data_IF_161299741339
#
_entry.id   IF_161299741339
#
_cell.length_a   1.000
_cell.length_b   1.000
_cell.length_c   1.000
_cell.angle_alpha   90.00
_cell.angle_beta   90.00
_cell.angle_gamma   90.00
#
_symmetry.space_group_name_H-M   'P 1'
#
loop_
_entity.id
_entity.type
_entity.pdbx_description
1 polymer ?
#
# COMPACT_ATOMS: atom_id res chain seq x y z
N UNK A 1 4.38 -14.98 -0.25
CA UNK A 1 3.23 -14.42 -1.37
C UNK A 1 2.88 -12.98 -1.01
N UNK A 2 2.71 -12.65 0.07
CA UNK A 2 1.83 -11.28 0.38
C UNK A 2 2.78 -10.46 -0.29
N UNK A 3 4.19 -9.87 -0.16
CA UNK A 3 4.82 -9.07 -0.40
C UNK A 3 4.64 -8.65 -1.76
N UNK A 4 3.87 -9.79 -2.31
CA UNK A 4 3.53 -9.25 -4.07
C UNK A 4 2.74 -8.71 -4.25
N UNK A 5 1.96 -8.45 -2.94
CA UNK A 5 0.13 -7.92 -3.22
C UNK A 5 0.39 -6.58 -3.13
N UNK A 6 0.88 -6.04 -1.70
CA UNK A 6 1.32 -4.67 -1.86
C UNK A 6 1.99 -3.87 -2.85
N UNK A 7 0.48 -2.33 -2.55
CA UNK A 7 0.88 -1.56 -3.48
C UNK A 7 1.16 -0.48 -3.04
N UNK A 8 2.66 0.53 -3.70
CA UNK A 8 2.69 2.15 -3.19
C UNK A 8 1.39 2.99 -2.86
N UNK A 9 1.09 3.72 -2.02
CA UNK A 9 0.54 4.63 -1.43
C UNK A 9 1.72 5.88 -1.38
N UNK A 10 2.86 5.46 -0.78
CA UNK A 10 3.74 6.61 -0.41
C UNK A 10 5.27 6.16 -0.59
N UNK A 11 6.05 7.16 -1.01
CA UNK A 11 7.36 6.61 -1.18
C UNK A 11 8.42 8.05 -0.96
N UNK A 12 8.72 8.33 0.66
CA UNK A 12 9.00 9.22 0.87
C UNK A 12 10.96 9.35 -0.07
N UNK A 13 11.48 8.39 -0.64
CA UNK A 13 12.11 8.37 -1.78
C UNK A 13 11.77 8.80 -3.08
N UNK A 14 10.49 9.01 -3.47
CA UNK A 14 10.45 9.14 -4.90
C UNK A 14 8.70 10.28 -4.19
N UNK A 15 8.84 11.67 -4.81
CA UNK A 15 7.44 12.16 -4.85
C UNK A 15 7.55 12.78 -6.57
N UNK A 16 6.04 12.66 -6.72
CA UNK A 16 5.45 13.28 -7.96
C UNK A 16 5.39 14.76 -7.88
N UNK A 17 5.84 15.29 -8.69
CA UNK A 17 5.99 16.99 -9.04
C UNK A 17 4.54 17.40 -8.63
N UNK A 18 3.67 17.09 -9.38
CA UNK A 18 1.98 17.11 -9.15
C UNK A 18 1.39 16.03 -8.98
N UNK A 19 0.01 16.60 -8.45
CA UNK A 19 -1.15 16.02 -8.48
C UNK A 19 -2.12 15.99 -9.35
N UNK A 20 -3.13 14.90 -9.72
CA UNK A 20 -4.42 15.52 -10.32
C UNK A 20 -5.03 15.10 -9.03
N UNK A 21 -6.23 16.12 -9.24
CA UNK A 21 -7.24 16.23 -8.10
C UNK A 21 -8.91 17.06 -9.08
N UNK A 22 -9.63 16.22 -9.10
CA UNK A 22 -10.90 16.01 -10.10
C UNK A 22 -10.42 16.98 -11.72
N UNK A 23 -9.44 16.28 -11.77
CA UNK A 23 -8.92 16.50 -13.43
C UNK A 23 -8.13 18.29 -13.59
N UNK A 24 -7.85 18.67 -12.25
CA UNK A 24 -7.04 19.94 -12.01
C UNK A 24 -5.27 19.30 -12.01
N UNK A 25 -4.37 19.94 -12.10
CA UNK A 25 -3.02 19.66 -11.54
C UNK A 25 -2.96 20.69 -10.55
N UNK A 26 -2.45 19.91 -9.47
CA UNK A 26 -1.99 20.84 -8.29
C UNK A 26 -0.54 20.37 -8.03
N UNK A 27 0.64 21.44 -7.37
CA UNK A 27 1.52 20.96 -6.54
C UNK A 27 1.42 20.13 -5.67
N UNK A 28 2.38 18.76 -5.76
CA UNK A 28 2.73 17.55 -4.68
C UNK A 28 2.93 18.57 -2.97
N UNK A 29 1.89 18.08 -2.63
CA UNK A 29 2.25 17.94 -1.00
C UNK A 29 2.29 17.27 -0.13
N UNK A 30 3.77 17.15 1.11
CA UNK A 30 3.86 16.24 2.00
C UNK A 30 2.26 15.64 2.74
N UNK A 31 2.16 14.56 2.84
CA UNK A 31 0.91 13.96 3.23
C UNK A 31 1.44 13.49 4.50
N UNK A 32 2.02 13.00 5.00
CA UNK A 32 2.97 13.54 6.81
C UNK A 32 2.48 14.73 7.31
N UNK A 33 1.30 14.47 8.14
CA UNK A 33 1.01 16.43 8.63
C UNK A 33 1.62 15.40 10.28
N UNK A 34 1.91 16.67 10.92
CA UNK A 34 2.23 16.72 12.38
C UNK A 34 0.58 17.11 13.04
N UNK A 35 0.57 16.22 14.27
CA UNK A 35 -1.19 15.98 14.42
C UNK A 35 -1.02 16.51 15.70
N UNK A 36 0.11 16.42 16.85
CA UNK A 36 0.25 16.55 18.00
C UNK A 36 1.87 17.04 18.33
N UNK A 37 1.98 17.91 19.59
CA UNK A 37 3.03 17.86 20.15
C UNK A 37 3.94 18.57 18.73
N UNK A 38 5.40 18.60 19.28
CA UNK A 38 6.09 19.54 18.89
C UNK A 38 7.59 18.61 18.74
N UNK A 39 8.56 19.21 17.29
CA UNK A 39 10.11 18.18 17.40
C UNK A 39 10.44 17.67 15.83
N UNK A 40 9.32 17.49 15.06
CA UNK A 40 9.48 17.35 13.91
C UNK A 40 9.85 18.11 13.12
N UNK A 41 10.77 18.11 12.34
CA UNK A 41 10.76 18.45 11.06
C UNK A 41 10.95 17.78 9.39
N UNK A 42 9.96 18.14 8.92
CA UNK A 42 9.53 17.19 7.78
C UNK A 42 10.49 18.04 6.48
N UNK A 43 11.31 17.38 5.81
CA UNK A 43 12.04 17.67 4.72
C UNK A 43 11.13 18.41 3.37
N UNK A 44 11.76 19.86 2.81
CA UNK A 44 11.00 20.00 2.13
C UNK A 44 11.26 19.43 0.72
N UNK A 45 9.59 18.79 -0.08
CA UNK A 45 10.33 18.11 -1.24
C UNK A 45 11.07 18.99 -2.39
N UNK A 46 11.02 20.40 -2.58
CA UNK A 46 11.37 20.92 -3.47
C UNK A 46 13.43 21.04 -3.14
N UNK A 47 13.93 20.52 -1.58
CA UNK A 47 15.17 20.42 -1.53
C UNK A 47 15.92 18.78 -1.79
N UNK A 48 14.77 18.03 -1.83
CA UNK A 48 15.41 16.78 -2.03
C UNK A 48 15.47 16.56 -0.86
N UNK A 49 15.19 16.75 0.31
CA UNK A 49 15.44 16.15 1.59
C UNK A 49 14.65 14.91 1.93
N UNK A 50 14.83 13.79 2.11
CA UNK A 50 13.93 12.40 1.92
C UNK A 50 14.20 11.80 3.47
N UNK A 51 14.33 12.85 4.39
CA UNK A 51 14.62 12.36 6.00
C UNK A 51 13.56 13.37 6.71
N UNK A 52 12.66 13.10 7.46
CA UNK A 52 12.04 13.08 8.81
C UNK A 52 13.02 13.74 9.75
N UNK A 53 13.51 14.30 10.79
CA UNK A 53 13.83 14.59 11.89
C UNK A 53 12.86 15.35 12.97
N UNK A 54 13.77 14.39 14.11
CA UNK A 54 12.64 14.51 15.75
C UNK A 54 13.48 15.08 16.33
N UNK A 55 13.67 16.19 16.71
CA UNK A 55 14.49 17.09 17.96
C UNK A 55 13.77 17.75 19.42
N UNK A 56 13.65 16.69 20.23
CA UNK A 56 12.89 17.14 21.52
C UNK A 56 13.38 16.45 22.84
N UNK A 57 14.05 16.94 23.99
CA UNK A 57 14.24 16.59 24.97
C UNK A 57 12.82 15.60 25.85
N UNK A 58 12.41 17.04 26.10
CA UNK A 58 11.58 16.83 26.75
C UNK A 58 9.47 16.79 26.47
N UNK A 59 9.55 16.51 24.98
CA UNK A 59 8.66 16.65 24.38
C UNK A 59 8.08 15.12 23.64
N UNK A 60 6.81 14.98 22.78
CA UNK A 60 6.74 13.59 22.05
C UNK A 60 5.71 14.52 21.10
N UNK A 61 5.80 14.37 20.14
CA UNK A 61 5.09 14.56 19.06
C UNK A 61 4.88 13.25 17.90
N UNK A 62 3.53 13.30 17.08
CA UNK A 62 3.35 12.46 16.20
C UNK A 62 2.46 13.16 14.49
N UNK A 63 3.24 12.23 13.81
CA UNK A 63 2.71 12.43 12.41
C UNK A 63 1.61 11.55 11.90
N UNK A 64 1.05 11.93 11.11
CA UNK A 64 -0.85 11.07 10.96
C UNK A 64 -0.49 11.36 9.17
N UNK A 65 -0.13 10.08 8.89
CA UNK A 65 -0.36 9.93 7.10
C UNK A 65 -2.26 10.79 6.94
N UNK A 66 -2.10 11.71 6.24
CA UNK A 66 -3.42 12.44 5.74
C UNK A 66 -3.42 12.31 4.81
N UNK A 67 -4.40 11.63 3.63
CA UNK A 67 -4.99 11.85 2.34
C UNK A 67 -5.45 12.78 2.21
N UNK A 68 -6.25 13.73 3.11
CA UNK A 68 -6.61 14.78 2.91
C UNK A 68 -6.19 16.16 2.38
N UNK A 69 -4.15 16.13 2.79
CA UNK A 69 -3.40 17.01 2.42
C UNK A 69 -2.89 16.81 1.09
N UNK A 70 -3.59 15.87 0.53
CA UNK A 70 -3.45 15.68 -0.71
C UNK A 70 -4.62 14.47 -1.64
N UNK A 71 -5.46 14.57 -2.28
CA UNK A 71 -6.87 14.13 -1.97
C UNK A 71 -6.47 12.61 -3.16
N UNK A 72 -5.85 13.55 -4.33
CA UNK A 72 -5.77 12.36 -5.30
C UNK A 72 -4.73 11.38 -5.15
N UNK A 73 -3.49 11.74 -4.65
CA UNK A 73 -2.37 10.47 -4.48
C UNK A 73 -1.90 9.50 -3.39
N UNK A 74 -3.25 9.77 -2.54
CA UNK A 74 -3.12 9.17 -1.22
C UNK A 74 -3.82 8.60 -0.51
N UNK A 75 -5.03 7.90 -1.33
CA UNK A 75 -6.23 7.24 -0.74
C UNK A 75 -5.96 5.98 -0.53
N UNK A 76 -5.68 5.53 0.61
CA UNK A 76 -5.52 4.24 0.85
C UNK A 76 -6.57 3.31 -0.25
N UNK A 77 -7.26 3.60 -0.95
CA UNK A 77 -8.06 2.85 -2.00
C UNK A 77 -7.76 2.34 -2.98
N UNK A 78 -8.45 1.56 -3.39
CA UNK A 78 -8.03 0.53 -4.64
C UNK A 78 -7.95 1.12 -6.16
N UNK A 79 -7.96 2.77 -6.24
CA UNK A 79 -8.09 3.07 -7.56
C UNK A 79 -7.24 3.52 -8.16
N UNK A 80 -6.02 3.72 -7.47
CA UNK A 80 -4.75 3.74 -8.29
C UNK A 80 -3.85 3.24 -7.43
N UNK A 81 -2.65 3.35 -8.15
CA UNK A 81 -1.22 3.12 -7.38
C UNK A 81 -0.29 3.79 -7.64
N UNK A 82 0.21 4.47 -6.44
CA UNK A 82 1.27 5.49 -6.20
C UNK A 82 1.99 6.03 -7.75
N UNK A 83 2.76 5.26 -8.40
CA UNK A 83 3.41 4.93 -9.38
C UNK A 83 2.96 5.58 -11.05
N UNK A 84 1.15 5.20 -10.73
CA UNK A 84 0.90 5.15 -11.84
C UNK A 84 0.35 6.57 -12.14
N UNK A 85 0.81 7.40 -11.09
CA UNK A 85 0.33 8.71 -11.55
C UNK A 85 1.38 9.32 -12.37
N UNK A 86 0.98 9.51 -13.33
CA UNK A 86 1.98 10.48 -14.16
C UNK A 86 2.32 11.58 -13.47
N UNK A 87 3.61 11.91 -13.40
CA UNK A 87 3.85 13.58 -13.48
C UNK A 87 3.40 14.69 -14.20
N UNK A 88 2.86 14.19 -15.26
CA UNK A 88 1.85 15.12 -16.14
C UNK A 88 0.67 15.30 -16.04
N UNK A 89 0.17 14.21 -15.22
CA UNK A 89 -1.44 14.91 -14.20
C UNK A 89 -2.31 13.94 -15.68
N UNK A 90 -1.25 13.56 -16.92
CA UNK A 90 -2.19 12.78 -17.37
C UNK A 90 -3.27 11.47 -16.78
N UNK A 91 -4.25 11.41 -16.82
CA UNK A 91 -4.97 10.28 -16.27
C UNK A 91 -4.56 9.35 -17.57
N UNK A 92 -4.38 7.84 -17.03
CA UNK A 92 -3.79 7.01 -17.92
C UNK A 92 -5.09 6.29 -18.55
N UNK A 93 -6.31 6.71 -18.24
CA UNK A 93 -7.61 6.79 -18.93
C UNK A 93 -7.36 7.54 -20.38
N UNK A 94 -6.52 8.43 -20.50
CA UNK A 94 -6.39 8.93 -21.85
C UNK A 94 -5.11 8.22 -23.05
N UNK A 95 -4.57 7.43 -22.31
CA UNK A 95 -2.85 7.02 -23.13
C UNK A 95 -3.51 6.02 -23.76
N UNK A 96 -4.44 5.14 -24.30
CA UNK A 96 -4.80 4.08 -25.19
C UNK A 96 -5.73 4.40 -25.88
N UNK A 97 -5.90 6.16 -26.98
CA UNK A 97 -7.39 5.75 -27.66
C UNK A 97 -7.02 4.61 -29.17
N UNK A 98 -6.01 3.91 -29.12
CA UNK A 98 -5.60 3.05 -30.02
C UNK A 98 -6.43 1.19 -29.61
N UNK A 99 -6.92 1.31 -28.81
CA UNK A 99 -8.06 -0.11 -28.57
C UNK A 99 -9.69 1.00 -28.60
N UNK A 100 -10.18 0.59 -29.50
CA UNK A 100 -11.58 1.45 -29.65
C UNK A 100 -12.49 0.11 -28.41
N UNK A 101 -12.08 0.66 -26.73
CA UNK A 101 -12.40 0.03 -25.28
C UNK A 101 -13.86 1.27 -26.26
N UNK A 102 -14.97 0.95 -26.47
CA UNK A 102 -16.00 1.54 -26.15
C UNK A 102 -15.72 2.55 -24.72
N UNK A 103 -16.04 3.96 -24.74
CA UNK A 103 -15.56 4.65 -23.85
C UNK A 103 -16.54 4.18 -22.58
N UNK A 104 -15.73 3.22 -21.52
CA UNK A 104 -16.91 2.65 -20.67
C UNK A 104 -17.03 4.22 -20.20
N UNK A 105 -18.23 4.35 -19.61
CA UNK A 105 -18.40 5.91 -18.75
C UNK A 105 -18.38 5.37 -17.89
N UNK A 106 -16.96 5.30 -17.06
CA UNK A 106 -16.84 5.27 -15.86
C UNK A 106 -16.62 6.51 -14.84
N UNK A 107 -18.58 6.49 -14.93
CA UNK A 107 -19.12 7.49 -13.87
C UNK A 107 -18.29 7.37 -12.56
N UNK A 108 -17.54 6.44 -12.24
CA UNK A 108 -16.72 6.48 -10.92
C UNK A 108 -16.69 7.85 -10.10
N UNK A 109 -17.64 7.93 -9.34
CA UNK A 109 -17.09 8.92 -8.50
C UNK A 109 -16.44 8.92 -7.30
N UNK A 110 -15.45 9.63 -6.86
CA UNK A 110 -14.93 9.06 -5.43
C UNK A 110 -15.24 8.41 -4.38
N UNK A 111 -16.87 8.77 -4.74
CA UNK A 111 -17.78 8.45 -3.44
C UNK A 111 -17.78 6.82 -3.59
N UNK A 112 -17.45 6.10 -4.71
CA UNK A 112 -17.30 4.42 -5.05
C UNK A 112 -16.32 4.03 -4.98
N UNK A 113 -15.17 4.65 -4.32
CA UNK A 113 -13.28 4.38 -3.98
C UNK A 113 -14.17 3.06 -2.42
N UNK A 114 -13.14 2.11 -2.59
CA UNK A 114 -13.53 1.84 -1.43
C UNK A 114 -12.18 1.63 -0.43
N UNK A 115 -12.22 2.27 0.39
CA UNK A 115 -10.84 2.55 1.32
C UNK A 115 -10.53 1.09 2.04
N UNK A 116 -9.07 0.99 1.57
CA UNK A 116 -8.22 -0.54 1.91
C UNK A 116 -7.83 -0.12 3.56
N UNK A 117 -7.74 -1.05 4.16
CA UNK A 117 -7.45 -0.75 5.61
C UNK A 117 -6.31 -1.51 6.09
N UNK A 118 -5.82 -2.71 5.37
CA UNK A 118 -4.83 -3.24 5.14
C UNK A 118 -3.80 -2.61 4.88
N UNK A 119 -2.61 -2.34 5.62
CA UNK A 119 -1.24 -1.40 5.42
C UNK A 119 -0.16 -1.76 5.64
N UNK A 120 1.05 -1.79 4.38
CA UNK A 120 2.34 -2.15 5.38
C UNK A 120 3.14 -0.59 5.73
N UNK A 121 3.71 -0.44 6.60
CA UNK A 121 4.51 0.98 6.92
C UNK A 121 5.71 0.41 7.31
N UNK A 122 6.73 1.35 6.49
CA UNK A 122 8.08 0.84 6.42
C UNK A 122 8.96 2.58 6.78
N UNK A 123 9.81 1.94 7.50
CA UNK A 123 11.42 3.07 7.58
C UNK A 123 12.21 2.68 7.82
N UNK A 124 13.03 3.39 8.03
CA UNK A 124 14.47 3.25 8.43
C UNK A 124 15.11 4.13 8.92
N UNK A 125 14.99 4.17 10.45
CA UNK A 125 14.53 4.96 11.95
C UNK A 125 16.65 4.74 12.14
N UNK A 126 16.68 5.88 12.57
CA UNK A 126 17.90 5.66 13.54
C UNK A 126 17.59 7.07 14.26
N UNK A 127 18.55 6.49 15.75
CA UNK A 127 18.64 6.74 16.83
C UNK A 127 20.38 7.76 17.25
N UNK A 128 19.71 9.41 17.40
CA UNK A 128 21.03 10.04 17.63
C UNK A 128 21.31 10.25 19.08
N UNK A 129 20.10 10.35 19.87
CA UNK A 129 20.58 10.41 21.27
C UNK A 129 18.86 10.16 21.98
N UNK A 130 19.03 10.67 23.13
CA UNK A 130 17.70 10.22 23.83
C UNK A 130 16.99 8.99 24.87
N UNK A 131 16.39 8.98 25.45
CA UNK A 131 16.09 7.40 25.65
C UNK A 131 14.69 7.13 25.89
N UNK A 132 13.40 8.13 25.15
CA UNK A 132 12.63 7.77 24.67
C UNK A 132 11.72 6.81 23.73
N UNK A 133 10.12 6.91 23.56
CA UNK A 133 9.94 5.50 22.54
C UNK A 133 9.93 6.27 21.08
N UNK A 134 10.34 5.21 20.00
CA UNK A 134 10.31 5.57 18.70
C UNK A 134 8.81 4.49 18.30
N UNK A 135 7.54 4.92 18.13
CA UNK A 135 6.79 4.20 17.37
C UNK A 135 6.06 4.38 16.07
N UNK A 136 5.67 3.36 15.27
CA UNK A 136 5.11 2.72 14.29
C UNK A 136 3.64 2.68 14.53
N UNK A 137 2.51 3.07 13.79
CA UNK A 137 1.64 2.51 14.69
C UNK A 137 0.42 2.09 13.00
N UNK A 138 0.02 1.39 13.10
CA UNK A 138 -1.23 1.16 11.95
C UNK A 138 -2.14 1.08 12.85
N UNK A 139 -4.02 1.57 12.03
CA UNK A 139 -5.01 1.62 12.69
C UNK A 139 -6.03 0.67 11.73
N UNK A 140 -6.75 -0.12 12.19
CA UNK A 140 -7.67 -0.66 11.19
C UNK A 140 -8.67 -0.54 12.11
N UNK A 141 -10.18 0.09 11.90
CA UNK A 141 -11.30 0.03 12.69
C UNK A 141 -10.76 0.76 14.13
N UNK A 142 -11.12 -0.04 14.96
CA UNK A 142 -10.90 0.32 16.47
C UNK A 142 -9.65 -0.13 17.27
N UNK A 143 -9.02 -0.74 16.38
CA UNK A 143 -8.01 -1.45 16.53
C UNK A 143 -6.25 -0.67 16.27
N UNK A 144 -5.65 -0.80 16.92
CA UNK A 144 -4.66 -0.22 16.76
C UNK A 144 -3.29 -0.83 17.25
N UNK A 145 -2.28 -0.86 16.15
CA UNK A 145 -1.26 -2.05 16.18
C UNK A 145 0.02 -1.20 16.31
N UNK A 146 0.95 -1.21 17.62
CA UNK A 146 2.39 -0.29 17.89
C UNK A 146 3.38 -0.50 18.02
N UNK A 147 4.44 -0.79 17.03
CA UNK A 147 5.90 -1.27 16.95
C UNK A 147 6.57 -0.21 17.68
N UNK A 148 6.47 -0.73 19.10
CA UNK A 148 7.48 0.38 19.91
C UNK A 148 9.02 -0.23 20.30
N UNK A 149 10.18 1.40 19.79
CA UNK A 149 11.42 0.78 19.85
C UNK A 149 11.90 1.91 21.00
N UNK A 150 12.55 1.49 22.13
CA UNK A 150 13.63 1.45 22.92
C UNK A 150 14.55 2.20 22.62
N UNK A 151 15.51 1.90 23.47
CA UNK A 151 17.08 2.03 22.88
C UNK A 151 17.49 0.72 23.17
N UNK A 152 16.75 0.00 23.54
CA UNK A 152 17.43 -2.04 24.10
C UNK A 152 16.38 -2.75 23.53
N UNK A 153 15.36 -2.43 22.91
CA UNK A 153 14.50 -3.55 22.70
C UNK A 153 13.23 -2.89 21.85
N UNK A 154 12.89 -3.72 21.22
CA UNK A 154 11.14 -3.71 19.61
C UNK A 154 10.32 -4.43 20.31
N UNK A 155 9.15 -4.04 20.65
CA UNK A 155 7.69 -5.02 21.00
C UNK A 155 6.74 -4.51 19.70
N UNK A 156 6.15 -5.35 19.40
CA UNK A 156 4.65 -5.14 19.55
C UNK A 156 3.89 -5.18 20.36
N UNK A 157 2.65 -4.29 20.68
CA UNK A 157 1.22 -4.18 20.86
C UNK A 157 0.55 -4.03 20.36
N UNK A 158 -0.60 -4.41 20.83
CA UNK A 158 -2.16 -4.28 20.04
C UNK A 158 -3.06 -3.36 20.83
N UNK A 159 -3.77 -2.18 20.89
CA UNK A 159 -4.53 -1.51 21.39
C UNK A 159 -5.66 -1.75 20.93
N UNK A 160 -6.84 -1.84 21.78
CA UNK A 160 -8.36 -2.75 21.71
C UNK A 160 -9.03 -2.10 22.92
N UNK A 161 -10.48 -1.14 22.57
CA UNK A 161 -10.74 -0.93 23.97
C UNK A 161 -10.50 -0.44 25.03
N UNK A 162 -9.36 0.54 24.97
CA UNK A 162 -8.58 1.10 26.03
C UNK A 162 -7.53 0.08 26.62
N UNK A 163 -6.94 -0.95 26.38
CA UNK A 163 -6.29 -2.26 26.81
C UNK A 163 -4.87 -1.79 25.70
N UNK A 164 -3.77 -2.34 26.34
CA UNK A 164 -2.82 -2.04 25.39
C UNK A 164 -2.28 -3.36 26.16
N UNK A 165 -1.91 -4.62 25.18
CA UNK A 165 -1.12 -5.85 25.35
C UNK A 165 -0.04 -6.29 24.28
N UNK A 166 0.92 -6.47 24.92
CA UNK A 166 2.14 -6.97 24.16
C UNK A 166 2.10 -8.50 23.63
N UNK A 167 2.03 -8.18 22.02
CA UNK A 167 2.27 -9.72 21.48
C UNK A 167 3.50 -10.43 21.41
N UNK A 168 3.71 -11.48 21.48
CA UNK A 168 5.00 -11.75 21.62
C UNK A 168 6.32 -11.87 22.66
N UNK A 169 7.74 -11.84 22.57
CA UNK A 169 8.42 -11.75 23.27
C UNK A 169 8.99 -10.25 22.79
N UNK A 170 9.43 -9.26 23.71
CA UNK A 170 10.48 -7.99 23.04
C UNK A 170 11.91 -8.80 21.96
N UNK A 171 12.32 -8.35 21.16
CA UNK A 171 13.47 -8.23 20.23
C UNK A 171 14.41 -7.44 21.26
N UNK A 172 15.50 -8.16 21.61
CA UNK A 172 16.71 -7.04 22.42
C UNK A 172 17.10 -6.15 20.75
N UNK A 173 17.80 -5.35 21.13
CA UNK A 173 18.14 -4.58 20.36
C UNK A 173 19.83 -4.11 21.16
N UNK A 174 20.71 -4.50 19.55
CA UNK A 174 22.34 -3.84 20.09
C UNK A 174 22.25 -2.47 20.06
N UNK A 175 22.82 -2.01 20.48
CA UNK A 175 22.98 -0.51 20.95
C UNK A 175 24.02 0.51 19.66
N UNK A 176 23.76 -0.28 18.90
CA UNK A 176 24.44 0.41 17.54
C UNK A 176 24.07 1.18 17.41
N UNK A 177 24.85 2.21 16.93
CA UNK A 177 23.81 3.44 16.24
C UNK A 177 23.74 3.38 14.44
N UNK A 178 23.51 2.04 13.85
CA UNK A 178 23.00 2.32 12.38
C UNK A 178 22.03 2.24 12.60
N UNK A 179 21.21 2.59 11.53
CA UNK A 179 19.84 2.56 11.18
C UNK A 179 19.32 1.15 11.13
N UNK A 180 18.05 1.23 12.15
CA UNK A 180 17.17 -0.10 11.75
C UNK A 180 16.27 -0.11 10.60
N UNK A 181 15.69 -0.79 10.13
CA UNK A 181 14.71 -0.97 9.13
C UNK A 181 13.60 -1.62 9.72
N UNK A 182 12.69 -0.78 9.99
CA UNK A 182 11.26 -1.22 10.68
C UNK A 182 10.52 -1.62 9.78
N UNK A 183 9.33 -2.91 9.36
CA UNK A 183 8.42 -3.12 9.22
C UNK A 183 7.55 -3.29 9.62
N UNK A 184 6.16 -2.60 9.76
CA UNK A 184 5.19 -2.49 10.57
C UNK A 184 3.92 -3.08 9.33
N UNK A 185 3.23 -4.55 9.24
CA UNK A 185 2.33 -4.58 8.19
C UNK A 185 0.94 -5.18 9.17
N UNK A 186 -0.06 -4.95 8.39
CA UNK A 186 -1.19 -5.56 8.79
C UNK A 186 -2.10 -5.60 7.51
N UNK A 187 -2.08 -7.48 7.38
CA UNK A 187 -3.25 -8.28 5.86
C UNK A 187 -4.04 -8.67 6.33
N UNK A 188 -5.07 -9.09 6.28
CA UNK A 188 -5.93 -10.20 6.32
C UNK A 188 -5.79 -10.18 7.23
N UNK A 189 -6.14 -9.62 8.64
CA UNK A 189 -6.56 -9.85 10.74
C UNK A 189 -4.62 -10.40 10.27
N UNK A 190 -4.22 -10.25 10.32
CA UNK A 190 -2.50 -10.78 10.91
C UNK A 190 -1.73 -9.18 10.52
N UNK A 191 -0.75 -9.01 12.08
CA UNK A 191 0.32 -8.05 12.12
C UNK A 191 1.40 -8.67 12.25
N UNK A 192 2.39 -8.24 11.79
CA UNK A 192 3.45 -8.72 11.46
C UNK A 192 4.92 -7.07 12.24
N UNK A 193 5.35 -7.62 12.71
CA UNK A 193 6.84 -6.94 13.17
C UNK A 193 7.93 -6.94 12.58
N UNK A 194 8.67 -6.79 11.55
CA UNK A 194 9.94 -6.70 11.34
C UNK A 194 10.66 -5.71 11.44
N UNK A 195 12.67 -6.18 12.01
CA UNK A 195 13.24 -5.39 12.08
C UNK A 195 14.40 -6.01 11.12
N UNK A 196 15.22 -5.22 10.16
CA UNK A 196 16.10 -5.84 9.60
C UNK A 196 15.66 -7.01 8.97
N UNK A 197 14.47 -7.24 8.41
CA UNK A 197 13.77 -8.46 7.27
C UNK A 197 13.43 -9.42 8.75
N UNK A 198 13.88 -9.68 9.46
CA UNK A 198 13.55 -10.60 10.65
C UNK A 198 12.20 -10.40 11.83
N UNK A 199 11.65 -11.44 11.73
CA UNK A 199 10.15 -10.80 12.06
C UNK A 199 10.47 -11.27 13.67
N UNK A 200 10.14 -10.30 14.34
CA UNK A 200 9.94 -9.29 15.87
C UNK A 200 9.06 -10.24 16.74
N UNK A 201 7.53 -10.22 16.11
CA UNK A 201 6.28 -10.38 16.79
C UNK A 201 5.28 -10.93 15.10
N UNK A 202 4.24 -11.43 15.66
CA UNK A 202 3.23 -11.55 14.47
C UNK A 202 2.05 -12.04 16.04
N UNK A 203 1.09 -11.55 14.90
CA UNK A 203 -0.90 -12.24 16.01
C UNK A 203 -1.24 -13.30 15.80
N UNK A 204 -1.54 -14.15 16.19
CA UNK A 204 -2.18 -15.18 16.20
C UNK A 204 -3.61 -14.54 15.87
N UNK A 205 -4.60 -15.87 15.85
CA UNK A 205 -5.84 -15.76 15.45
C UNK A 205 -6.99 -15.69 16.67
N UNK A 206 -5.82 -15.64 17.81
CA UNK A 206 -6.58 -15.37 19.25
C UNK A 206 -6.00 -14.20 19.57
N UNK A 207 -5.46 -13.26 19.16
CA UNK A 207 -4.91 -12.20 19.40
C UNK A 207 -6.01 -11.16 18.54
N UNK A 208 -5.92 -11.47 17.32
CA UNK A 208 -6.34 -10.37 16.80
C UNK A 208 -7.46 -11.49 15.34
N UNK A 209 -8.39 -11.03 15.33
CA UNK A 209 -9.52 -12.35 14.24
C UNK A 209 -10.33 -11.21 13.92
N UNK A 210 -10.76 -11.34 12.53
CA UNK A 210 -12.60 -10.45 12.30
C UNK A 210 -13.51 -10.80 13.12
N UNK A 211 -14.49 -9.59 13.39
CA UNK A 211 -15.64 -9.80 13.79
C UNK A 211 -16.51 -10.17 12.61
N UNK A 212 -16.73 -11.14 12.59
CA UNK A 212 -17.40 -12.13 11.04
C UNK A 212 -18.61 -11.33 11.46
N UNK A 213 -19.63 -11.28 12.43
CA UNK A 213 -21.17 -10.94 12.14
C UNK A 213 -21.04 -9.51 12.19
N UNK A 214 -20.23 -8.76 12.38
CA UNK A 214 -20.43 -6.99 12.54
C UNK A 214 -19.59 -7.03 10.57
N UNK A 215 -18.84 -7.60 10.46
CA UNK A 215 -18.77 -7.45 8.79
C UNK A 215 -19.77 -7.99 8.04
N UNK A 216 -20.35 -9.05 8.42
CA UNK A 216 -21.87 -9.56 7.45
C UNK A 216 -23.05 -8.27 7.76
N UNK A 217 -22.95 -7.74 8.99
CA UNK A 217 -24.31 -6.63 8.86
C UNK A 217 -23.55 -5.18 8.08
N UNK A 218 -22.61 -5.18 8.40
CA UNK A 218 -21.89 -4.06 7.39
C UNK A 218 -21.85 -3.91 5.70
N UNK A 219 -21.82 -5.12 5.78
CA UNK A 219 -21.82 -5.80 4.31
C UNK A 219 -23.56 -5.69 3.73
N UNK A 220 -24.04 -5.99 4.54
CA UNK A 220 -25.35 -6.45 3.78
C UNK A 220 -26.34 -4.78 3.83
N UNK A 221 -25.63 -4.07 5.21
CA UNK A 221 -26.29 -2.35 4.71
C UNK A 221 -25.67 -1.93 3.94
N UNK A 222 -24.64 -2.74 3.24
CA UNK A 222 -23.86 -1.64 1.81
C UNK A 222 -23.09 0.07 2.50
N UNK A 223 -22.11 -0.52 3.80
CA UNK A 223 -21.76 0.46 4.48
C UNK A 223 -20.24 0.07 3.81
N UNK A 224 -19.57 1.44 3.98
CA UNK A 224 -18.17 1.91 3.26
C UNK A 224 -17.08 1.66 4.89
N UNK A 225 -16.24 0.66 4.68
CA UNK A 225 -15.30 0.12 6.19
C UNK A 225 -14.65 1.64 6.20
N UNK A 226 -14.26 1.86 7.15
CA UNK A 226 -13.41 3.03 7.10
C UNK A 226 -12.06 2.26 7.09
N UNK A 227 -11.20 3.92 6.51
CA UNK A 227 -9.59 3.70 5.80
C UNK A 227 -8.97 3.14 6.75
N UNK A 228 -7.98 2.52 6.52
CA UNK A 228 -6.87 2.55 7.91
C UNK A 228 -6.12 4.04 7.81
N UNK A 229 -5.27 3.73 9.12
CA UNK A 229 -4.57 4.70 9.66
C UNK A 229 -3.02 4.56 9.77
N UNK A 230 -2.34 5.30 9.45
CA UNK A 230 -0.76 5.26 9.91
C UNK A 230 0.00 6.42 10.68
N UNK A 231 0.66 6.20 11.38
CA UNK A 231 1.18 7.02 12.43
C UNK A 231 2.28 6.70 13.03
N UNK A 232 3.34 7.96 13.05
CA UNK A 232 4.70 7.76 13.68
C UNK A 232 5.20 8.73 14.82
N UNK A 233 5.76 8.18 16.13
CA UNK A 233 5.38 9.25 16.76
C UNK A 233 6.82 8.94 17.54
N UNK A 234 7.25 9.98 18.15
CA UNK A 234 8.50 10.21 18.52
C UNK A 234 8.97 10.63 20.24
N UNK A 235 9.59 10.68 21.00
CA UNK A 235 8.97 11.23 23.02
C UNK A 235 10.98 11.34 22.85
N UNK A 236 11.35 12.38 23.64
CA UNK A 236 12.32 12.43 24.54
C UNK A 236 13.70 11.96 23.86
N UNK A 237 13.67 12.33 22.78
CA UNK A 237 15.09 12.02 21.53
C UNK A 237 15.40 12.62 20.27
N UNK A 238 16.44 12.49 19.79
CA UNK A 238 16.95 12.92 18.60
C UNK A 238 16.92 11.92 17.89
N UNK A 239 16.33 11.57 16.57
CA UNK A 239 16.33 10.61 15.61
C UNK A 239 16.03 11.25 14.24
N UNK A 240 16.02 10.69 13.19
CA UNK A 240 15.83 10.33 11.69
C UNK A 240 15.59 9.31 11.31
N UNK A 241 14.53 9.45 10.35
CA UNK A 241 13.53 8.51 9.67
C UNK A 241 14.04 8.58 8.44
N UNK A 242 14.05 8.04 7.26
CA UNK A 242 14.42 8.05 5.80
C UNK A 242 13.60 6.79 5.20
N UNK A 243 13.44 6.69 3.90
CA UNK A 243 12.64 5.63 3.21
C UNK A 243 11.38 5.44 3.58
N UNK A 244 10.57 6.32 4.16
CA UNK A 244 9.57 6.22 4.79
C UNK A 244 8.37 5.20 3.47
N UNK A 245 8.08 4.56 3.48
CA UNK A 245 7.04 3.93 2.45
C UNK A 245 5.70 3.35 3.34
N UNK A 246 4.75 3.44 2.27
CA UNK A 246 3.40 3.04 2.83
C UNK A 246 2.86 2.44 1.50
N UNK A 247 2.39 0.91 1.84
CA UNK A 247 1.87 0.55 1.04
C UNK A 247 0.45 -0.21 1.57
N UNK A 248 -0.36 -0.30 0.45
CA UNK A 248 -1.98 -0.52 1.02
C UNK A 248 -1.94 -2.44 0.15
N UNK A 249 -2.83 -3.44 0.71
CA UNK A 249 -3.30 -4.85 0.21
C UNK A 249 -3.84 -4.67 -0.92
N UNK A 250 -3.61 -5.19 -1.95
CA UNK A 250 -4.43 -5.82 -3.33
C UNK A 250 -5.62 -5.99 -3.17
N UNK A 251 -6.84 -4.84 -3.37
CA UNK A 251 -8.37 -5.05 -3.01
C UNK A 251 -8.55 -5.41 -4.32
N UNK A 252 -9.51 -6.87 -4.46
CA UNK A 252 -10.38 -7.20 -6.19
C UNK A 252 -11.53 -6.86 -5.84
N UNK A 253 -11.77 -5.49 -6.51
CA UNK A 253 -13.09 -5.66 -7.11
C UNK A 253 -13.90 -5.78 -7.94
N UNK A 254 -14.99 -6.77 -7.59
CA UNK A 254 -15.59 -7.71 -8.18
C UNK A 254 -17.03 -7.20 -9.19
N UNK A 255 -18.00 -5.87 -8.24
CA UNK A 255 -19.01 -5.23 -8.85
C UNK A 255 -18.98 -4.32 -9.49
N UNK A 256 -18.36 -4.95 -10.95
CA UNK A 256 -18.12 -3.51 -11.90
C UNK A 256 -18.38 -4.55 -12.80
N UNK A 257 -19.38 -3.08 -14.43
CA UNK A 257 -19.62 -4.01 -15.67
C UNK A 257 -18.13 -4.75 -16.09
N UNK A 258 -18.60 -6.00 -16.66
CA UNK A 258 -18.02 -6.80 -17.68
C UNK A 258 -17.48 -7.60 -16.58
N UNK A 259 -17.07 -8.12 -15.30
CA UNK A 259 -16.73 -8.74 -14.24
C UNK A 259 -17.73 -10.06 -14.92
N UNK A 260 -17.48 -11.32 -14.97
CA UNK A 260 -18.17 -12.72 -15.31
C UNK A 260 -17.89 -13.51 -14.71
N UNK A 261 -16.23 -13.77 -13.67
CA UNK A 261 -16.45 -14.74 -13.04
C UNK A 261 -15.19 -14.13 -11.53
N UNK A 262 -15.31 -15.16 -10.31
CA UNK A 262 -14.45 -14.99 -9.72
C UNK A 262 -15.31 -14.02 -8.72
N UNK A 263 -16.71 -14.56 -8.73
CA UNK A 263 -17.55 -13.58 -8.16
C UNK A 263 -18.27 -14.94 -6.73
N UNK A 264 -19.05 -14.42 -5.67
CA UNK A 264 -19.13 -15.38 -5.15
C UNK A 264 -20.26 -16.25 -5.52
N UNK A 265 -21.17 -15.58 -6.29
CA UNK A 265 -21.88 -16.19 -7.42
C UNK A 265 -21.65 -17.40 -8.15
N UNK A 266 -20.53 -16.98 -8.82
CA UNK A 266 -19.87 -17.35 -9.89
C UNK A 266 -18.31 -17.89 -9.69
N UNK A 267 -17.83 -18.69 -8.55
CA UNK A 267 -16.61 -18.90 -8.25
C UNK A 267 -15.87 -19.54 -9.60
N UNK A 268 -14.41 -19.54 -9.16
CA UNK A 268 -13.68 -19.98 -10.37
C UNK A 268 -12.74 -21.13 -9.86
N UNK A 269 -13.16 -22.20 -10.93
CA UNK A 269 -12.25 -23.60 -10.00
C UNK A 269 -11.11 -23.77 -11.11
N UNK A 270 -9.98 -24.19 -10.63
CA UNK A 270 -8.68 -24.33 -10.96
C UNK A 270 -8.46 -25.56 -10.97
N UNK A 271 -8.05 -26.28 -12.24
CA UNK A 271 -7.15 -27.62 -12.15
C UNK A 271 -5.68 -27.65 -12.15
N UNK A 272 -5.59 -28.69 -11.73
CA UNK A 272 -3.70 -28.72 -11.89
C UNK A 272 -3.21 -28.16 -13.11
N UNK A 273 -2.35 -27.34 -12.65
CA UNK A 273 -1.37 -26.51 -13.48
C UNK A 273 -2.58 -25.41 -14.49
N UNK A 274 -3.65 -24.77 -13.73
CA UNK A 274 -3.90 -24.17 -14.46
C UNK A 274 -4.32 -22.91 -13.35
N UNK A 275 -4.10 -21.48 -13.88
CA UNK A 275 -3.67 -20.29 -13.42
C UNK A 275 -5.14 -19.02 -14.30
N UNK A 276 -5.10 -18.52 -12.90
CA UNK A 276 -6.09 -17.26 -12.72
C UNK A 276 -5.72 -16.14 -12.97
N UNK A 277 -5.13 -15.35 -13.90
CA UNK A 277 -4.60 -13.92 -14.03
C UNK A 277 -5.14 -12.82 -13.83
N UNK A 278 -5.41 -12.07 -12.75
CA UNK A 278 -5.65 -10.58 -12.70
C UNK A 278 -4.87 -9.78 -12.72
N UNK A 279 -5.39 -8.48 -13.49
CA UNK A 279 -4.72 -7.42 -13.18
C UNK A 279 -4.29 -6.81 -11.96
N UNK A 280 -3.25 -5.92 -11.56
CA UNK A 280 -2.80 -5.17 -10.22
C UNK A 280 -4.16 -3.90 -10.11
N UNK A 281 -4.83 -3.27 -11.02
CA UNK A 281 -5.67 -2.30 -10.84
C UNK A 281 -6.74 -3.10 -11.24
N UNK A 282 -8.28 -3.29 -9.96
CA UNK A 282 -9.26 -4.44 -10.20
C UNK A 282 -10.00 -3.57 -10.64
N UNK A 283 -10.37 -2.11 -10.97
CA UNK A 283 -11.29 -1.15 -11.37
C UNK A 283 -10.93 -1.03 -12.93
N UNK A 284 -9.69 -1.06 -13.46
CA UNK A 284 -9.24 -1.01 -14.93
C UNK A 284 -9.10 -1.82 -15.28
N UNK A 285 -8.61 -3.24 -14.86
CA UNK A 285 -7.72 -4.31 -15.50
C UNK A 285 -8.97 -5.03 -16.44
N UNK A 286 -8.74 -5.01 -17.94
CA UNK A 286 -9.72 -5.93 -18.62
C UNK A 286 -8.69 -7.64 -18.38
N UNK A 287 -8.71 -8.46 -17.05
CA UNK A 287 -8.21 -9.30 -17.33
C UNK A 287 -9.07 -10.90 -16.97
N UNK A 288 -8.58 -11.85 -16.14
CA UNK A 288 -9.80 -13.03 -16.29
C UNK A 288 -11.14 -13.10 -15.99
N UNK A 289 -11.32 -12.38 -14.95
CA UNK A 289 -12.44 -11.58 -14.83
C UNK A 289 -13.31 -11.60 -16.03
N UNK A 290 -12.69 -10.86 -16.46
CA UNK A 290 -13.38 -10.48 -17.54
C UNK A 290 -13.29 -11.57 -19.53
N UNK A 291 -12.18 -11.97 -19.35
CA UNK A 291 -12.04 -12.37 -20.54
C UNK A 291 -13.51 -13.04 -21.21
N UNK A 292 -13.04 -13.33 -22.42
CA UNK A 292 -14.70 -14.31 -23.33
C UNK A 292 -13.36 -14.66 -24.32
N UNK A 293 -13.75 -15.73 -24.16
CA UNK A 293 -12.96 -16.91 -25.12
C UNK A 293 -12.03 -17.81 -23.99
N UNK A 294 -11.97 -19.06 -24.03
CA UNK A 294 -10.95 -19.70 -24.03
C UNK A 294 -10.45 -20.59 -24.69
N UNK A 295 -9.45 -21.16 -24.43
CA UNK A 295 -8.23 -21.92 -25.73
C UNK A 295 -8.88 -22.99 -25.95
N UNK A 296 -8.89 -23.09 -27.07
CA UNK A 296 -9.06 -24.71 -27.54
C UNK A 296 -7.89 -24.85 -28.84
N UNK A 297 -7.03 -25.78 -28.55
CA UNK A 297 -6.49 -26.38 -29.55
C UNK A 297 -6.11 -27.80 -29.59
N UNK A 298 -6.91 -28.05 -30.50
CA UNK A 298 -7.17 -29.64 -30.82
C UNK A 298 -5.68 -30.43 -30.77
N UNK A 299 -5.09 -30.28 -31.54
CA UNK A 299 -3.78 -30.65 -32.33
C UNK A 299 -2.95 -31.04 -31.43
N UNK A 300 -3.04 -29.95 -29.90
CA UNK A 300 -2.44 -29.87 -28.75
C UNK A 300 -2.79 -30.87 -27.40
N UNK A 301 -4.38 -31.09 -27.51
CA UNK A 301 -4.65 -31.50 -26.77
C UNK A 301 -5.63 -30.76 -25.67
N UNK A 302 -5.07 -29.29 -25.92
CA UNK A 302 -5.81 -28.75 -25.39
C UNK A 302 -7.09 -27.84 -24.69
N UNK A 303 -7.39 -27.88 -24.23
CA UNK A 303 -8.63 -26.92 -24.21
C UNK A 303 -8.89 -26.00 -22.78
N UNK A 304 -9.00 -24.89 -21.88
CA UNK A 304 -8.85 -24.17 -20.80
C UNK A 304 -10.39 -23.46 -21.10
N UNK A 305 -11.03 -23.10 -19.99
CA UNK A 305 -11.86 -22.41 -19.80
C UNK A 305 -11.81 -20.79 -19.69
N UNK A 306 -12.45 -20.02 -20.38
CA UNK A 306 -12.64 -19.13 -20.00
C UNK A 306 -12.46 -18.52 -18.89
N UNK A 307 -11.08 -17.20 -19.18
CA UNK A 307 -10.29 -17.03 -17.58
C UNK A 307 -9.80 -17.99 -17.21
N UNK A 308 -9.12 -19.12 -17.55
CA UNK A 308 -8.19 -20.16 -17.67
C UNK A 308 -6.64 -19.70 -18.13
N UNK A 309 -6.19 -20.28 -17.52
CA UNK A 309 -4.37 -19.87 -18.15
C UNK A 309 -3.87 -21.27 -18.40
N UNK A 310 -3.70 -21.86 -19.08
CA UNK A 310 -2.64 -23.39 -18.69
C UNK A 310 -1.43 -22.99 -18.09
N UNK A 311 -0.85 -23.72 -17.32
CA UNK A 311 0.82 -22.91 -17.28
C UNK A 311 1.55 -23.16 -18.10
N UNK A 312 1.46 -24.12 -18.59
CA UNK A 312 2.20 -23.96 -20.66
C UNK A 312 2.59 -22.58 -21.03
N UNK A 313 1.43 -21.87 -20.84
CA UNK A 313 1.83 -20.44 -21.60
C UNK A 313 2.09 -19.77 -20.41
N UNK A 314 2.96 -20.31 -19.18
CA UNK A 314 3.16 -19.06 -18.57
C UNK A 314 4.85 -19.15 -18.90
N UNK A 315 5.30 -18.44 -19.65
CA UNK A 315 6.62 -18.00 -20.20
C UNK A 315 7.94 -17.75 -19.82
N UNK A 316 7.78 -17.11 -18.29
CA UNK A 316 8.03 -17.05 -16.98
C UNK A 316 7.76 -16.36 -16.14
N UNK A 317 8.85 -16.26 -14.95
CA UNK A 317 8.40 -15.28 -13.93
C UNK A 317 9.20 -13.63 -13.91
N UNK A 318 8.21 -12.80 -13.78
CA UNK A 318 9.08 -11.22 -13.82
C UNK A 318 9.96 -11.37 -12.59
N UNK A 319 11.11 -10.58 -12.89
CA UNK A 319 11.96 -10.41 -11.79
C UNK A 319 12.83 -9.33 -11.52
N UNK A 320 12.04 -8.24 -12.43
CA UNK A 320 13.04 -6.91 -12.15
C UNK A 320 12.19 -5.91 -13.30
N UNK A 321 11.75 -4.76 -12.78
CA UNK A 321 10.87 -3.66 -13.36
C UNK A 321 12.33 -2.50 -13.52
N UNK A 322 12.09 -2.96 -15.30
CA UNK A 322 13.14 -2.01 -16.11
C UNK A 322 12.84 -0.99 -16.06
N UNK A 323 11.63 -0.61 -16.37
CA UNK A 323 10.89 0.54 -16.88
C UNK A 323 9.81 0.66 -16.03
N UNK A 324 9.73 1.38 -14.91
CA UNK A 324 8.09 1.93 -13.81
C UNK A 324 8.18 2.71 -14.92
N UNK A 325 6.45 3.30 -14.33
CA UNK A 325 6.06 4.64 -15.40
C UNK A 325 7.19 5.84 -15.10
N UNK A 326 7.05 5.90 -15.98
CA UNK A 326 8.24 7.17 -16.94
C UNK A 326 8.20 8.88 -16.45
N UNK A 327 8.83 9.45 -16.71
CA UNK A 327 8.87 10.41 -16.40
C UNK A 327 8.29 11.26 -18.09
N UNK A 328 7.20 12.45 -18.08
CA UNK A 328 7.30 13.50 -19.60
C UNK A 328 7.63 14.10 -18.92
N UNK A 329 8.37 14.83 -20.01
CA UNK A 329 9.25 16.33 -19.97
C UNK A 329 7.90 17.62 -20.03
N UNK A 330 6.94 17.05 -20.54
CA UNK A 330 6.09 18.15 -20.97
C UNK A 330 4.58 17.30 -21.00
N UNK A 331 3.43 17.85 -20.51
CA UNK A 331 1.58 17.58 -21.25
C UNK A 331 1.66 16.45 -22.12
N UNK A 332 2.66 17.19 -23.57
CA UNK A 332 2.01 16.40 -24.78
C UNK A 332 3.25 15.64 -25.58
N UNK A 333 4.12 15.27 -24.56
CA UNK A 333 5.07 14.30 -24.75
C UNK A 333 5.12 12.67 -24.13
N UNK A 334 4.79 11.41 -24.69
CA UNK A 334 4.92 10.58 -23.83
C UNK A 334 6.02 10.12 -22.81
N UNK A 335 5.82 9.96 -21.51
CA UNK A 335 6.54 9.57 -20.86
C UNK A 335 8.27 8.43 -21.24
N UNK A 336 8.90 9.22 -21.75
CA UNK A 336 10.19 8.73 -21.93
C UNK A 336 11.13 8.44 -21.30
N UNK A 337 11.90 9.16 -20.08
CA UNK A 337 12.44 9.20 -19.26
C UNK A 337 12.20 8.11 -17.95
N UNK A 338 12.39 6.36 -17.47
CA UNK A 338 12.29 5.96 -16.75
C UNK A 338 12.77 6.51 -15.41
N UNK A 339 11.69 6.32 -14.61
CA UNK A 339 11.79 6.77 -13.33
C UNK A 339 12.81 5.67 -12.47
N UNK A 340 13.81 5.66 -12.84
CA UNK A 340 15.15 4.95 -11.90
C UNK A 340 14.98 4.88 -10.45
N UNK A 341 14.12 5.93 -9.94
CA UNK A 341 14.04 5.09 -8.64
C UNK A 341 12.55 4.15 -8.20
N UNK A 342 12.27 3.81 -9.22
CA UNK A 342 11.25 2.76 -9.00
C UNK A 342 11.79 1.82 -9.59
N UNK A 343 12.92 1.41 -10.58
CA UNK A 343 13.53 0.15 -11.07
C UNK A 343 13.81 -0.37 -9.65
N UNK A 344 13.19 -1.76 -9.90
CA UNK A 344 13.44 -3.04 -8.81
C UNK A 344 13.24 -4.38 -9.19
N UNK A 345 13.87 -4.97 -7.66
CA UNK A 345 13.96 -6.83 -8.25
C UNK A 345 12.55 -7.12 -7.98
N UNK A 346 12.04 -7.99 -8.01
CA UNK A 346 10.91 -8.69 -7.96
C UNK A 346 11.26 -9.87 -7.18
N UNK A 347 10.83 -10.12 -5.74
CA UNK A 347 10.90 -10.96 -4.89
C UNK A 347 10.22 -12.17 -5.14
#
# INVERSE_FOLDING_TARGET
VQDALWRLVYDNDYHPQTTLDRGELHAWTQPWTVVDGTGWKLDDPAAHGRTFEFNADNASSRLRFSPIANPTAQTTSDYLVYDQQSPSGIPVRQIDTRYPVEPMRMGYTASEEMPVSDLDLRASYQRQSGSGPFDLTLRKRDHAFVAEITPSQATLFHEFGGKRVQIGQPMQLDSSSRPLRIELSNADYQVILRIDDHIVAQTTPTDYAPNLPELRREFDAKMTPPPGAAEIMAANQHCSISHVSLRRDGFYYNDRAGVRRATPTNPMHLGTDEYFCMGDNSLLSYDGRCWNGGVDLPAEQLHAEDGVVPGRFLLGKAFYVYWPAGYSATSYLPAFVPNFGSMRFIH
#
